data_IF_551886822064
#
_entry.id   IF_551886822064
#
_cell.length_a   1.000
_cell.length_b   1.000
_cell.length_c   1.000
_cell.angle_alpha   90.00
_cell.angle_beta   90.00
_cell.angle_gamma   90.00
#
_symmetry.space_group_name_H-M   'P 1'
#
loop_
_entity.id
_entity.type
_entity.pdbx_description
1 polymer ?
#
# COMPACT_ATOMS: atom_id res chain seq x y z
N UNK A 1 -0.15 13.10 -5.35
CA UNK A 1 -0.36 11.77 -5.00
C UNK A 1 -1.86 11.16 -4.84
N UNK A 2 -2.13 10.48 -5.60
CA UNK A 2 -3.27 9.82 -5.49
C UNK A 2 -3.80 9.06 -4.75
N UNK A 3 -5.65 9.21 -4.03
CA UNK A 3 -5.78 8.62 -3.01
C UNK A 3 -6.81 7.85 -3.88
N UNK A 4 -7.48 6.28 -3.76
CA UNK A 4 -7.95 5.35 -4.14
C UNK A 4 -9.17 5.59 -3.29
N UNK A 5 -10.43 5.60 -3.61
CA UNK A 5 -11.68 5.74 -2.28
C UNK A 5 -12.54 4.77 -2.89
N UNK A 6 -12.14 4.00 -3.87
CA UNK A 6 -13.45 2.50 -4.12
C UNK A 6 -12.45 1.86 -5.00
N UNK A 7 -12.96 0.59 -4.35
CA UNK A 7 -12.44 -0.91 -4.86
C UNK A 7 -12.37 -0.70 -6.44
N UNK A 8 -13.19 -0.69 -6.99
CA UNK A 8 -12.87 -0.80 -8.82
C UNK A 8 -12.05 0.78 -9.48
N UNK A 9 -11.77 1.71 -8.73
CA UNK A 9 -10.64 2.42 -8.82
C UNK A 9 -9.44 2.08 -8.67
N UNK A 10 -9.40 1.37 -7.75
CA UNK A 10 -7.96 0.86 -7.67
C UNK A 10 -7.79 0.07 -8.47
N UNK A 11 -8.69 -0.90 -8.93
CA UNK A 11 -8.42 -1.87 -9.95
C UNK A 11 -8.48 -1.25 -11.10
N UNK A 12 -8.85 -0.40 -11.88
CA UNK A 12 -9.17 0.50 -12.80
C UNK A 12 -7.46 0.78 -12.80
N UNK A 13 -7.22 1.50 -11.68
CA UNK A 13 -5.43 2.46 -11.73
C UNK A 13 -4.46 1.27 -12.00
N UNK A 14 -4.41 0.16 -11.92
CA UNK A 14 -3.40 -0.67 -11.46
C UNK A 14 -3.53 -1.67 -12.79
N UNK A 15 -4.48 -1.69 -13.34
CA UNK A 15 -5.15 -2.79 -14.05
C UNK A 15 -3.78 -2.55 -15.56
N UNK A 16 -3.41 -1.55 -15.49
CA UNK A 16 -2.42 -1.45 -17.03
C UNK A 16 -1.41 -0.32 -16.72
N UNK A 17 -0.80 -0.61 -14.89
CA UNK A 17 0.40 -0.37 -14.64
C UNK A 17 1.49 -1.54 -14.85
N UNK A 18 2.48 -1.38 -15.10
CA UNK A 18 3.65 -2.49 -14.97
C UNK A 18 4.12 -2.59 -13.81
N UNK A 19 4.10 -1.47 -12.72
CA UNK A 19 4.27 -1.84 -11.29
C UNK A 19 3.39 -0.47 -10.77
N UNK A 20 2.98 -0.84 -9.78
CA UNK A 20 2.76 0.09 -8.60
C UNK A 20 2.40 -0.80 -7.06
N UNK A 21 3.30 0.22 -6.28
CA UNK A 21 3.09 0.01 -5.00
C UNK A 21 1.69 0.79 -4.15
N UNK A 22 0.78 -0.04 -3.55
CA UNK A 22 -0.01 0.65 -2.57
C UNK A 22 0.03 0.27 -1.10
N UNK A 23 -0.02 1.46 -0.45
CA UNK A 23 -0.41 1.47 0.73
C UNK A 23 -1.39 1.00 1.24
N UNK A 24 -1.68 0.00 2.18
CA UNK A 24 -3.12 0.51 3.00
C UNK A 24 -2.49 0.73 4.72
N UNK A 25 -3.61 1.81 4.53
CA UNK A 25 -3.30 2.48 5.96
C UNK A 25 -4.65 3.04 6.81
N UNK A 26 -4.14 3.03 7.83
CA UNK A 26 -5.42 3.59 8.79
C UNK A 26 -5.25 4.34 9.04
N UNK A 27 -6.35 5.28 9.65
CA UNK A 27 -5.81 7.31 9.79
C UNK A 27 -6.05 7.40 11.30
N UNK A 28 -6.58 5.85 12.06
CA UNK A 28 -6.46 5.55 13.53
C UNK A 28 -5.16 4.67 14.24
N UNK A 29 -4.60 4.03 13.13
CA UNK A 29 -3.75 3.41 13.74
C UNK A 29 -2.55 3.83 13.83
N UNK A 30 -1.22 3.78 14.90
CA UNK A 30 -0.46 4.35 15.63
C UNK A 30 0.72 4.24 13.95
N UNK A 31 0.72 2.33 14.42
CA UNK A 31 2.06 2.14 13.20
C UNK A 31 1.85 2.44 11.25
N UNK A 32 0.47 2.86 11.25
CA UNK A 32 -0.05 3.31 9.93
C UNK A 32 0.80 4.96 9.86
N UNK A 33 0.40 5.58 11.23
CA UNK A 33 0.74 7.10 11.40
C UNK A 33 2.02 7.05 11.30
N UNK A 34 3.05 6.01 11.96
CA UNK A 34 4.27 6.22 11.44
C UNK A 34 5.31 5.58 10.21
N UNK A 35 4.03 4.42 9.71
CA UNK A 35 4.86 4.49 8.59
C UNK A 35 4.66 5.19 7.16
N UNK A 36 3.53 5.89 7.20
CA UNK A 36 3.09 7.13 6.50
C UNK A 36 3.87 7.99 5.63
N UNK A 37 4.44 8.69 6.73
CA UNK A 37 5.81 9.62 5.93
C UNK A 37 6.98 8.89 5.46
N UNK A 38 7.05 7.60 5.49
CA UNK A 38 8.30 6.98 5.32
C UNK A 38 7.87 6.55 4.13
N UNK A 39 6.77 6.04 3.42
CA UNK A 39 6.26 5.76 2.54
C UNK A 39 5.97 7.21 1.71
N UNK A 40 5.76 7.92 1.98
CA UNK A 40 5.63 9.14 1.18
C UNK A 40 7.42 9.74 0.96
N UNK A 41 8.12 9.47 1.67
CA UNK A 41 9.24 10.16 1.11
C UNK A 41 9.66 9.25 -0.43
N UNK A 42 9.48 8.03 -0.37
CA UNK A 42 10.09 6.93 -1.54
C UNK A 42 8.59 7.18 -2.60
N UNK A 43 7.37 7.71 -2.44
CA UNK A 43 6.45 8.30 -3.45
C UNK A 43 6.97 9.17 -3.69
N UNK A 44 7.85 10.36 -3.18
CA UNK A 44 8.04 11.36 -4.11
C UNK A 44 9.24 11.39 -4.97
N UNK A 45 9.77 10.57 -5.03
CA UNK A 45 10.50 9.91 -6.12
C UNK A 45 10.03 9.27 -7.18
N UNK A 46 8.88 9.05 -6.83
CA UNK A 46 8.02 7.89 -8.04
C UNK A 46 6.51 7.72 -7.66
N UNK A 47 5.96 9.17 -7.87
CA UNK A 47 4.61 9.52 -7.64
C UNK A 47 3.76 8.56 -8.43
N UNK A 48 4.57 8.41 -9.83
CA UNK A 48 3.49 7.39 -10.33
C UNK A 48 3.17 5.89 -10.11
N UNK A 49 4.12 5.53 -9.31
CA UNK A 49 4.47 3.73 -8.83
C UNK A 49 3.76 3.84 -7.65
N UNK A 50 3.40 4.88 -6.75
CA UNK A 50 3.29 4.87 -5.65
C UNK A 50 1.74 5.00 -5.09
N UNK A 51 0.65 4.43 -5.04
CA UNK A 51 -0.60 4.81 -4.02
C UNK A 51 -1.21 4.55 -2.86
N UNK A 52 -1.68 5.58 -2.03
CA UNK A 52 -2.19 5.10 -0.96
C UNK A 52 -3.97 5.26 -0.54
N UNK A 53 -4.00 3.76 -0.15
CA UNK A 53 -5.37 3.62 0.40
C UNK A 53 -5.72 3.68 1.33
N UNK A 54 -6.47 4.80 2.27
CA UNK A 54 -7.18 4.90 3.43
C UNK A 54 -8.33 3.68 3.42
N UNK A 55 -7.85 2.84 4.36
CA UNK A 55 -8.80 1.90 5.06
C UNK A 55 -9.70 2.02 5.81
N UNK A 56 -10.52 2.93 6.06
CA UNK A 56 -11.28 3.38 7.33
C UNK A 56 -12.54 3.24 7.11
N UNK A 57 -12.75 2.88 5.60
CA UNK A 57 -14.64 2.71 5.30
C UNK A 57 -14.25 1.91 4.06
N UNK A 58 -13.66 1.08 3.89
CA UNK A 58 -12.97 0.15 2.98
C UNK A 58 -13.15 -1.49 3.29
N UNK A 59 -13.84 -1.84 3.84
CA UNK A 59 -14.02 -3.53 4.34
C UNK A 59 -13.47 -4.15 3.46
N UNK A 60 -14.25 -4.51 2.02
CA UNK A 60 -15.08 -4.91 1.11
C UNK A 60 -13.44 -4.89 0.12
N UNK A 61 -13.06 -3.96 0.22
CA UNK A 61 -11.51 -3.68 -0.14
C UNK A 61 -10.37 -4.65 0.23
N UNK A 62 -10.44 -4.36 1.75
CA UNK A 62 -9.59 -4.92 2.90
C UNK A 62 -9.78 -6.46 2.51
N UNK A 63 -10.64 -6.55 2.49
CA UNK A 63 -11.45 -8.34 2.72
C UNK A 63 -10.64 -9.17 0.90
N UNK A 64 -10.92 -8.43 0.09
CA UNK A 64 -10.54 -8.50 -1.58
C UNK A 64 -8.93 -9.12 -1.36
N UNK A 65 -8.33 -7.87 -0.86
CA UNK A 65 -6.66 -8.21 -0.45
C UNK A 65 -6.08 -8.66 0.53
N UNK A 66 -7.31 -9.46 1.67
CA UNK A 66 -6.71 -10.41 2.80
C UNK A 66 -5.76 -9.04 3.09
N UNK A 67 -6.08 -7.74 3.17
CA UNK A 67 -5.58 -6.91 4.52
C UNK A 67 -6.32 -6.82 6.15
N UNK A 68 -5.34 -7.93 6.70
CA UNK A 68 -5.49 -8.62 7.82
C UNK A 68 -5.22 -7.37 8.80
N UNK A 69 -3.83 -6.57 8.59
CA UNK A 69 -3.64 -5.63 9.06
C UNK A 69 -2.84 -4.32 8.64
N UNK A 70 -2.73 -3.08 9.45
CA UNK A 70 -2.15 -2.16 8.29
C UNK A 70 -0.92 -1.38 9.07
N UNK A 71 -0.07 -0.89 8.77
CA UNK A 71 -0.13 -1.09 7.46
C UNK A 71 0.27 -2.05 6.71
N UNK A 72 -0.13 -1.82 5.53
CA UNK A 72 0.19 -3.18 4.71
C UNK A 72 0.75 -2.51 3.10
N UNK A 73 1.36 -3.15 2.63
CA UNK A 73 2.10 -2.54 0.83
C UNK A 73 2.01 -3.39 0.09
N UNK A 74 0.79 -3.44 -1.10
CA UNK A 74 0.93 -4.37 -1.91
C UNK A 74 1.87 -4.16 -3.37
N UNK A 75 2.70 -5.23 -3.64
CA UNK A 75 2.86 -4.48 -4.91
C UNK A 75 1.98 -5.02 -6.16
N UNK A 76 1.35 -4.21 -7.09
CA UNK A 76 0.67 -4.81 -8.22
C UNK A 76 1.91 -4.48 -9.84
N UNK A 77 1.56 -5.74 -10.16
CA UNK A 77 1.99 -5.58 -11.59
C UNK A 77 1.05 -6.31 -12.67
N UNK A 78 0.57 -5.31 -13.52
CA UNK A 78 -0.02 -5.08 -14.21
C UNK A 78 -1.46 -5.95 -13.69
N UNK A 79 -1.96 -5.45 -12.68
CA UNK A 79 -3.15 -5.34 -11.40
C UNK A 79 -3.29 -6.71 -11.05
N UNK A 80 -1.87 -7.24 -11.08
CA UNK A 80 -1.60 -8.79 -10.08
C UNK A 80 -0.77 -8.00 -8.68
N UNK A 81 -1.75 -9.05 -7.73
CA UNK A 81 -0.33 -8.35 -6.68
C UNK A 81 0.77 -10.21 -6.69
N UNK A 82 1.90 -9.11 -6.66
CA UNK A 82 2.97 -10.34 -7.07
C UNK A 82 4.08 -10.39 -6.16
N UNK A 83 3.65 -9.04 -4.94
CA UNK A 83 4.44 -9.62 -3.55
C UNK A 83 3.72 -8.25 -2.89
N UNK A 84 3.97 -8.63 -1.79
CA UNK A 84 3.45 -8.10 -0.53
C UNK A 84 4.01 -8.05 0.81
N UNK A 85 4.00 -6.84 1.59
CA UNK A 85 4.34 -6.27 3.01
C UNK A 85 3.09 -6.41 4.17
N UNK A 86 2.68 -7.30 4.65
CA UNK A 86 2.20 -7.16 5.50
C UNK A 86 2.50 -6.71 6.82
N UNK A 87 1.78 -5.78 7.74
CA UNK A 87 2.40 -5.28 9.10
C UNK A 87 2.29 -6.40 10.47
N UNK A 88 3.37 -6.05 10.75
CA UNK A 88 3.50 -6.72 11.97
C UNK A 88 2.88 -6.51 13.09
N UNK A 89 2.02 -7.48 13.76
CA UNK A 89 1.14 -6.89 14.70
C UNK A 89 2.13 -6.71 15.82
N UNK A 90 1.67 -5.29 15.92
CA UNK A 90 2.76 -4.73 17.51
C UNK A 90 3.56 -4.16 17.19
N UNK A 91 4.33 -4.12 15.73
CA UNK A 91 4.91 -3.51 14.91
C UNK A 91 5.15 -3.05 13.97
N UNK A 92 4.36 -3.18 12.98
CA UNK A 92 3.95 -2.80 11.91
C UNK A 92 4.92 -2.72 10.94
N UNK A 93 5.31 -1.81 9.84
CA UNK A 93 6.46 -2.27 8.34
C UNK A 93 7.49 -0.73 8.90
N UNK A 94 8.62 -1.37 9.05
CA UNK A 94 9.92 -0.61 8.88
C UNK A 94 10.55 0.39 7.65
N UNK A 95 11.29 0.89 7.51
CA UNK A 95 11.73 1.70 6.41
C UNK A 95 12.36 0.53 5.78
N UNK A 96 13.32 -0.72 6.58
CA UNK A 96 14.01 -1.38 6.00
C UNK A 96 13.43 -2.42 4.77
N UNK A 97 12.25 -2.87 5.09
CA UNK A 97 11.15 -3.67 4.68
C UNK A 97 11.23 -2.81 3.48
N UNK A 98 10.70 -1.60 3.61
CA UNK A 98 10.07 -0.99 2.58
C UNK A 98 10.64 -1.12 1.63
N UNK A 99 12.36 -0.37 1.60
CA UNK A 99 13.80 -0.33 0.78
C UNK A 99 13.87 -2.10 0.13
N UNK A 100 13.95 -2.90 0.67
CA UNK A 100 13.81 -4.45 0.52
C UNK A 100 12.89 -4.74 -0.60
N UNK A 101 11.65 -4.11 0.00
CA UNK A 101 10.72 -4.49 -1.63
C UNK A 101 10.90 -3.78 -2.78
N UNK A 102 11.30 -2.30 -2.87
CA UNK A 102 11.16 -1.82 -3.71
C UNK A 102 12.51 -2.19 -4.58
N UNK A 103 13.76 -2.34 -3.84
CA UNK A 103 15.02 -3.31 -4.51
C UNK A 103 15.29 -4.28 -5.32
N UNK A 104 13.74 -5.41 -4.77
CA UNK A 104 13.66 -6.63 -5.06
C UNK A 104 12.61 -6.87 -6.29
N UNK A 105 12.04 -5.37 -6.45
CA UNK A 105 11.39 -5.54 -7.61
C UNK A 105 11.30 -4.50 -8.69
#
# INVERSE_FOLDING_TARGET
>A
MSKIDVEFELEDTVKNKKKVYVLFYASWCPFSKRFLPIFEKYSEKRPQDCLRVKTDDKAKLCEKYSIDTVPTVLLFELGTVTKRLDGEPGAGLSEQQLKKLLSES
#
